data_IF_716813894919
#
_entry.id   IF_716813894919
#
_cell.length_a   1.000
_cell.length_b   1.000
_cell.length_c   1.000
_cell.angle_alpha   90.00
_cell.angle_beta   90.00
_cell.angle_gamma   90.00
#
_symmetry.space_group_name_H-M   'P 1'
#
loop_
_entity.id
_entity.type
_entity.pdbx_description
1 polymer ?
#
# COMPACT_ATOMS: atom_id res chain seq x y z
N UNK A 1 -6.44 50.83 43.00
CA UNK A 1 -6.33 49.53 42.21
C UNK A 1 -5.68 50.54 41.11
N UNK A 2 -4.41 50.51 40.29
CA UNK A 2 -3.60 50.87 39.29
C UNK A 2 -4.52 50.07 37.65
N UNK A 3 -4.59 51.15 37.23
CA UNK A 3 -5.35 51.42 35.86
C UNK A 3 -4.34 49.62 34.58
N UNK A 4 -5.04 48.60 34.43
CA UNK A 4 -4.19 48.24 33.71
C UNK A 4 -3.69 49.03 32.35
N UNK A 5 -2.54 49.29 32.30
CA UNK A 5 -1.20 50.05 31.15
C UNK A 5 -2.59 49.33 29.47
N UNK A 6 -2.74 50.31 28.28
CA UNK A 6 -3.39 50.02 26.97
C UNK A 6 -2.36 48.92 26.73
N UNK A 7 -0.90 49.28 26.44
CA UNK A 7 -0.16 49.03 26.00
C UNK A 7 0.11 47.29 26.35
N UNK A 8 -0.06 47.34 28.04
CA UNK A 8 0.15 45.70 27.92
C UNK A 8 -0.75 44.72 27.61
N UNK A 9 -1.86 45.63 27.89
CA UNK A 9 -3.20 45.16 27.66
C UNK A 9 -3.53 44.06 25.56
N UNK A 10 -3.10 45.42 24.59
CA UNK A 10 -2.70 44.93 23.30
C UNK A 10 -1.45 43.87 22.87
N UNK A 11 -0.31 44.13 23.93
CA UNK A 11 0.13 43.12 23.72
C UNK A 11 0.19 41.91 23.77
N UNK A 12 -0.83 41.57 25.05
CA UNK A 12 -1.81 40.58 25.37
C UNK A 12 -2.29 39.85 24.67
N UNK A 13 -3.20 40.73 23.88
CA UNK A 13 -4.51 40.50 22.81
C UNK A 13 -3.70 39.81 21.50
N UNK A 14 -2.67 40.65 21.20
CA UNK A 14 -1.63 39.69 20.27
C UNK A 14 -0.71 38.69 20.57
N UNK A 15 -0.55 38.26 21.95
CA UNK A 15 -0.20 37.07 22.39
C UNK A 15 -0.92 36.21 21.77
N UNK A 16 -2.22 36.55 22.42
CA UNK A 16 -3.59 35.58 22.45
C UNK A 16 -3.57 35.11 20.67
N UNK A 17 -3.55 36.20 19.94
CA UNK A 17 -3.77 36.09 18.90
C UNK A 17 -3.17 35.18 17.80
N UNK A 18 -1.55 34.91 18.30
CA UNK A 18 -0.84 34.44 17.85
C UNK A 18 -1.31 32.99 18.43
N UNK A 19 -1.10 32.72 19.67
CA UNK A 19 -1.88 30.89 20.12
C UNK A 19 -2.79 30.72 19.53
N UNK A 20 -3.99 31.65 19.03
CA UNK A 20 -4.71 30.81 18.57
C UNK A 20 -4.82 30.63 17.37
N UNK A 21 -3.97 31.11 16.47
CA UNK A 21 -3.81 30.74 14.88
C UNK A 21 -2.94 29.96 14.91
N UNK A 22 -2.11 29.54 15.44
CA UNK A 22 -1.28 28.12 15.55
C UNK A 22 -2.16 27.02 15.85
N UNK A 23 -2.99 27.29 17.09
CA UNK A 23 -4.02 26.04 17.04
C UNK A 23 -4.48 25.69 16.27
N UNK A 24 -5.82 26.69 15.73
CA UNK A 24 -6.39 26.86 14.38
C UNK A 24 -5.60 26.00 13.40
N UNK A 25 -4.83 26.57 12.89
CA UNK A 25 -3.42 26.02 11.81
C UNK A 25 -3.07 24.34 11.95
N UNK A 26 -3.25 24.05 13.54
CA UNK A 26 -2.40 22.63 13.90
C UNK A 26 -3.76 21.57 13.95
N UNK A 27 -5.12 22.39 13.94
CA UNK A 27 -6.50 21.57 13.91
C UNK A 27 -6.12 21.02 12.63
N UNK A 28 -6.32 22.62 11.37
CA UNK A 28 -6.15 22.06 9.78
C UNK A 28 -5.70 21.11 9.44
N UNK A 29 -4.31 21.20 9.91
CA UNK A 29 -3.33 20.22 9.36
C UNK A 29 -3.00 18.68 9.92
N UNK A 30 -4.33 18.67 11.19
CA UNK A 30 -4.90 17.28 11.53
C UNK A 30 -5.92 16.84 10.47
N UNK A 31 -6.64 17.79 10.13
CA UNK A 31 -7.75 17.37 9.70
C UNK A 31 -7.43 16.95 7.98
N UNK A 32 -6.86 18.24 7.14
CA UNK A 32 -5.94 17.27 5.92
C UNK A 32 -5.24 16.30 5.85
N UNK A 33 -4.74 15.95 7.37
CA UNK A 33 -4.13 14.61 7.21
C UNK A 33 -5.02 13.77 7.32
N UNK A 34 -5.90 13.75 8.02
CA UNK A 34 -7.42 12.45 8.06
C UNK A 34 -8.20 12.11 6.61
N UNK A 35 -8.06 13.63 6.01
CA UNK A 35 -8.82 13.56 4.60
C UNK A 35 -7.53 12.66 3.76
N UNK A 36 -6.16 12.84 3.80
CA UNK A 36 -5.19 12.27 2.81
C UNK A 36 -5.28 11.10 2.96
N UNK A 37 -5.35 10.74 4.25
CA UNK A 37 -5.55 8.89 5.07
C UNK A 37 -6.61 8.60 4.01
N UNK A 38 -7.69 9.06 4.54
CA UNK A 38 -8.99 8.68 4.03
C UNK A 38 -8.77 8.53 2.76
N UNK A 39 -8.69 9.13 2.05
CA UNK A 39 -8.51 9.66 0.26
C UNK A 39 -7.62 8.52 -0.05
N UNK A 40 -6.35 8.07 0.27
CA UNK A 40 -5.31 6.91 0.01
C UNK A 40 -6.36 5.81 0.66
N UNK A 41 -7.07 5.63 1.31
CA UNK A 41 -7.63 4.48 1.25
C UNK A 41 -8.78 4.16 0.51
N UNK A 42 -9.02 5.38 0.40
CA UNK A 42 -10.64 4.83 -0.80
C UNK A 42 -9.75 4.73 -2.27
N UNK A 43 -8.59 5.36 -2.51
CA UNK A 43 -8.31 4.81 -3.69
C UNK A 43 -7.95 3.79 -4.32
N UNK A 44 -7.31 2.96 -2.88
CA UNK A 44 -7.06 1.49 -2.56
C UNK A 44 -8.25 0.58 -3.02
N UNK A 45 -9.05 1.18 -1.84
CA UNK A 45 -9.97 -0.11 -2.20
C UNK A 45 -10.95 0.40 -3.70
N UNK A 46 -10.89 1.73 -3.89
CA UNK A 46 -11.80 1.59 -5.89
C UNK A 46 -10.45 0.36 -5.96
N UNK A 47 -8.85 0.87 -6.62
CA UNK A 47 -8.17 -0.36 -7.63
C UNK A 47 -8.81 -1.51 -7.40
N UNK A 48 -9.35 -1.96 -5.72
CA UNK A 48 -9.36 -3.59 -5.66
C UNK A 48 -10.49 -3.99 -6.63
N UNK A 49 -11.86 -2.87 -6.15
CA UNK A 49 -13.27 -2.75 -7.06
C UNK A 49 -12.30 -3.15 -8.02
N UNK A 50 -11.65 -2.55 -8.35
CA UNK A 50 -11.77 -2.39 -10.91
C UNK A 50 -11.36 -3.69 -10.70
N UNK A 51 -10.36 -4.27 -10.33
CA UNK A 51 -9.67 -5.33 -10.35
C UNK A 51 -10.68 -6.45 -9.87
N UNK A 52 -11.46 -6.62 -8.97
CA UNK A 52 -12.69 -7.66 -8.97
C UNK A 52 -13.68 -7.80 -9.80
N UNK A 53 -14.34 -6.03 -10.12
CA UNK A 53 -15.00 -6.26 -11.37
C UNK A 53 -14.68 -7.19 -12.33
N UNK A 54 -13.46 -6.30 -12.98
CA UNK A 54 -12.49 -7.39 -13.81
C UNK A 54 -12.33 -8.48 -14.42
N UNK A 55 -12.32 -9.20 -13.36
CA UNK A 55 -12.20 -10.33 -12.66
C UNK A 55 -13.51 -11.45 -12.75
N UNK A 56 -14.48 -10.90 -12.38
CA UNK A 56 -15.35 -11.03 -12.52
C UNK A 56 -16.56 -10.71 -13.71
N UNK A 57 -15.87 -9.96 -14.30
CA UNK A 57 -16.53 -9.91 -16.21
C UNK A 57 -17.83 -10.85 -16.57
N UNK A 58 -18.43 -10.62 -17.69
CA UNK A 58 -19.09 -11.23 -18.79
C UNK A 58 -18.09 -12.81 -19.29
N UNK A 59 -16.81 -12.30 -19.47
CA UNK A 59 -16.15 -13.69 -19.41
C UNK A 59 -15.02 -14.25 -18.50
N UNK A 60 -15.71 -15.64 -18.48
CA UNK A 60 -15.09 -16.84 -17.47
C UNK A 60 -13.71 -16.54 -16.69
N UNK A 61 -12.64 -16.19 -17.52
CA UNK A 61 -11.19 -16.24 -17.74
C UNK A 61 -11.07 -16.18 -16.13
N UNK A 62 -11.09 -14.88 -15.84
CA UNK A 62 -10.93 -14.46 -14.62
C UNK A 62 -11.34 -15.59 -13.18
N UNK A 63 -12.50 -15.58 -13.57
CA UNK A 63 -13.34 -16.42 -12.45
C UNK A 63 -12.72 -17.73 -12.48
N UNK A 64 -12.26 -18.56 -13.78
CA UNK A 64 -11.91 -19.65 -14.03
C UNK A 64 -10.31 -19.98 -13.19
N UNK A 65 -9.26 -18.60 -12.96
CA UNK A 65 -8.38 -18.63 -12.72
C UNK A 65 -8.08 -18.53 -11.65
N UNK A 66 -9.07 -18.11 -10.59
CA UNK A 66 -9.48 -17.39 -9.19
C UNK A 66 -10.24 -18.92 -8.85
N UNK A 67 -10.78 -19.65 -9.37
CA UNK A 67 -11.40 -21.30 -9.45
C UNK A 67 -9.95 -22.19 -9.00
N UNK A 68 -9.00 -22.17 -9.59
CA UNK A 68 -8.16 -23.11 -10.25
C UNK A 68 -6.63 -22.48 -9.34
N UNK A 69 -7.19 -21.61 -8.48
CA UNK A 69 -5.96 -21.51 -7.53
C UNK A 69 -5.37 -20.44 -7.71
N UNK A 70 -5.07 -19.64 -9.37
CA UNK A 70 -3.89 -18.91 -9.48
C UNK A 70 -4.15 -17.77 -8.71
N UNK A 71 -4.93 -17.13 -7.74
CA UNK A 71 -4.62 -16.48 -7.05
C UNK A 71 -3.27 -16.49 -5.80
N UNK A 72 -3.26 -17.86 -5.55
CA UNK A 72 -2.10 -18.05 -4.59
C UNK A 72 -0.83 -17.55 -4.71
N UNK A 73 0.21 -17.20 -3.97
CA UNK A 73 1.30 -17.15 -3.80
C UNK A 73 2.19 -18.06 -4.54
N UNK A 74 1.54 -19.17 -4.84
CA UNK A 74 2.50 -20.43 -5.39
C UNK A 74 1.75 -21.04 -6.86
N UNK A 75 0.99 -19.81 -7.12
CA UNK A 75 0.52 -20.41 -8.47
C UNK A 75 1.45 -20.97 -9.30
N UNK A 76 1.28 -21.55 -10.39
CA UNK A 76 2.38 -21.91 -11.37
C UNK A 76 1.53 -21.88 -13.04
N UNK A 77 2.09 -20.45 -13.86
CA UNK A 77 1.44 -20.40 -15.13
C UNK A 77 1.98 -21.16 -15.87
N UNK A 78 2.81 -22.25 -16.09
CA UNK A 78 3.18 -22.43 -17.42
C UNK A 78 2.48 -23.31 -18.09
N UNK A 79 0.97 -23.87 -17.30
CA UNK A 79 0.37 -24.51 -18.65
C UNK A 79 -0.92 -23.63 -18.49
N UNK A 80 -1.13 -22.12 -18.52
CA UNK A 80 -2.29 -21.31 -18.98
C UNK A 80 -1.54 -21.12 -20.08
N UNK A 81 -3.07 -21.11 -20.99
CA UNK A 81 -3.06 -20.49 -22.38
C UNK A 81 -2.13 -18.81 -22.30
N UNK A 82 -2.52 -18.46 -23.56
CA UNK A 82 -1.97 -16.78 -23.80
C UNK A 82 -2.76 -16.21 -23.28
N UNK A 83 -3.96 -16.02 -23.25
CA UNK A 83 -5.03 -14.87 -22.87
C UNK A 83 -5.23 -15.09 -21.14
N UNK A 84 -5.55 -16.24 -20.56
CA UNK A 84 -4.84 -16.72 -19.32
C UNK A 84 -3.92 -16.10 -18.48
N UNK A 85 -2.73 -16.44 -18.87
CA UNK A 85 -1.59 -15.71 -18.70
C UNK A 85 -1.61 -14.21 -18.31
N UNK A 86 -1.99 -13.34 -19.46
CA UNK A 86 -2.27 -11.90 -19.50
C UNK A 86 -3.04 -11.73 -18.12
N UNK A 87 -4.46 -12.13 -17.63
CA UNK A 87 -5.20 -12.48 -16.42
C UNK A 87 -4.61 -12.53 -15.32
N UNK A 88 -3.77 -13.48 -15.32
CA UNK A 88 -2.46 -13.93 -14.33
C UNK A 88 -1.42 -12.74 -14.14
N UNK A 89 -0.66 -12.57 -14.66
CA UNK A 89 0.38 -11.41 -15.36
C UNK A 89 -0.45 -10.20 -14.25
N UNK A 90 -1.34 -9.82 -15.04
CA UNK A 90 -2.05 -8.20 -14.69
C UNK A 90 -2.42 -8.29 -12.88
N UNK A 91 -3.01 -9.54 -12.52
CA UNK A 91 -3.42 -9.85 -11.21
C UNK A 91 -2.50 -9.83 -10.11
N UNK A 92 -1.82 -10.54 -10.36
CA UNK A 92 0.20 -10.57 -9.85
C UNK A 92 1.20 -9.01 -9.71
N UNK A 93 0.82 -8.70 -11.39
CA UNK A 93 1.06 -7.12 -11.25
C UNK A 93 0.56 -6.35 -10.08
N UNK A 94 -0.65 -6.49 -10.01
CA UNK A 94 -1.30 -5.46 -9.24
C UNK A 94 -1.06 -6.00 -7.35
N UNK A 95 -0.84 -7.46 -7.37
CA UNK A 95 -0.95 -7.61 -5.94
C UNK A 95 0.55 -7.35 -5.65
N UNK A 96 1.76 -7.39 -6.66
CA UNK A 96 2.52 -6.72 -6.25
C UNK A 96 3.08 -4.75 -5.85
N UNK A 97 2.59 -4.53 -6.89
CA UNK A 97 2.36 -2.74 -6.68
C UNK A 97 1.37 -2.95 -5.15
N UNK A 98 0.62 -3.13 -4.91
CA UNK A 98 0.29 -3.60 -3.39
C UNK A 98 0.70 -3.80 -2.40
N UNK A 99 1.55 -4.99 -2.49
CA UNK A 99 2.37 -4.86 -1.41
C UNK A 99 3.58 -3.84 -1.32
N UNK A 100 4.20 -3.13 -2.62
CA UNK A 100 4.84 -2.07 -2.84
C UNK A 100 4.13 -0.78 -1.81
N UNK A 101 3.77 -0.52 -2.17
CA UNK A 101 2.55 0.50 -1.56
C UNK A 101 2.70 -0.13 0.19
N UNK A 102 2.48 -1.05 0.43
CA UNK A 102 2.37 -1.33 2.02
C UNK A 102 3.57 -0.78 2.61
N UNK A 103 4.71 -1.69 1.85
CA UNK A 103 6.12 -1.26 2.27
C UNK A 103 6.42 -0.04 2.35
N UNK A 104 6.10 0.87 1.34
CA UNK A 104 6.44 2.51 1.32
C UNK A 104 5.77 2.90 2.58
N UNK A 105 4.45 2.84 2.61
CA UNK A 105 3.59 2.64 4.01
C UNK A 105 4.62 2.64 5.53
N UNK A 106 5.27 1.57 5.45
CA UNK A 106 6.02 1.26 6.80
C UNK A 106 6.96 2.13 7.07
N UNK A 107 8.00 2.18 5.75
CA UNK A 107 9.29 3.26 5.66
C UNK A 107 8.88 4.84 6.12
N UNK A 108 7.75 5.09 6.05
CA UNK A 108 7.37 6.46 6.25
C UNK A 108 6.18 6.46 7.53
N UNK A 109 7.19 5.58 8.62
CA UNK A 109 5.77 5.11 9.76
C UNK A 109 4.41 5.25 9.96
N UNK A 110 3.79 4.80 8.88
CA UNK A 110 2.81 5.00 8.52
C UNK A 110 1.60 3.35 8.97
N UNK A 111 2.46 2.34 8.88
CA UNK A 111 1.94 1.21 8.89
C UNK A 111 2.74 0.48 10.39
N UNK A 112 1.78 0.03 11.32
CA UNK A 112 2.21 -0.89 12.27
C UNK A 112 2.99 -2.27 12.59
N UNK A 113 3.95 -2.29 13.09
CA UNK A 113 4.76 -2.67 12.98
C UNK A 113 4.13 -4.39 13.07
N UNK A 114 3.14 -4.38 14.00
CA UNK A 114 2.52 -6.25 13.68
C UNK A 114 1.71 -6.26 12.24
N UNK A 115 1.71 -5.43 11.38
CA UNK A 115 0.83 -5.77 9.98
C UNK A 115 1.94 -5.52 9.23
N UNK A 116 2.88 -4.54 9.34
CA UNK A 116 4.22 -4.86 8.55
C UNK A 116 4.67 -6.53 8.82
N UNK A 117 4.96 -7.04 9.60
CA UNK A 117 5.21 -8.77 9.84
C UNK A 117 4.68 -9.48 9.05
N UNK A 118 2.89 -9.29 8.55
CA UNK A 118 2.84 -9.91 7.99
C UNK A 118 2.43 -9.23 6.19
N UNK A 119 2.62 -8.15 6.40
CA UNK A 119 3.33 -8.08 4.94
C UNK A 119 4.72 -7.86 4.38
N UNK A 120 5.33 -8.23 5.29
CA UNK A 120 6.54 -8.53 4.77
C UNK A 120 6.81 -10.13 4.62
N UNK A 121 6.00 -11.00 5.67
CA UNK A 121 5.41 -12.47 5.25
C UNK A 121 5.33 -12.37 4.28
N UNK A 122 4.01 -11.73 3.44
CA UNK A 122 3.32 -12.03 2.04
C UNK A 122 4.30 -11.65 1.27
N UNK A 123 5.27 -10.54 0.88
CA UNK A 123 6.10 -10.37 0.04
C UNK A 123 7.22 -11.76 0.18
N UNK A 124 7.85 -12.11 1.45
CA UNK A 124 8.20 -13.48 0.98
C UNK A 124 8.18 -14.18 0.37
N UNK A 125 6.88 -14.83 0.75
CA UNK A 125 5.89 -16.05 0.22
C UNK A 125 6.30 -15.71 -1.49
N UNK A 126 5.41 -14.43 -1.73
CA UNK A 126 5.30 -13.66 -3.28
C UNK A 126 6.69 -14.14 -4.05
N UNK A 127 8.02 -13.98 -3.43
CA UNK A 127 9.05 -13.39 -3.74
C UNK A 127 9.74 -14.93 -3.78
N UNK A 128 9.25 -15.86 -3.29
CA UNK A 128 9.82 -16.79 -3.19
C UNK A 128 9.10 -17.59 -4.54
N UNK A 129 8.38 -17.41 -4.89
CA UNK A 129 7.98 -17.62 -6.05
C UNK A 129 8.66 -17.65 -7.52
N UNK A 130 9.36 -18.20 -8.76
CA UNK A 130 9.86 -17.52 -9.49
C UNK A 130 9.09 -16.57 -10.64
N UNK A 131 8.06 -17.01 -10.76
CA UNK A 131 7.16 -16.41 -11.92
C UNK A 131 6.85 -14.98 -11.69
N UNK A 132 6.18 -15.36 -9.96
CA UNK A 132 5.77 -13.73 -9.14
C UNK A 132 7.48 -12.93 -9.32
N UNK A 133 7.87 -13.31 -8.96
CA UNK A 133 9.47 -12.82 -8.32
C UNK A 133 10.16 -12.29 -9.49
N UNK A 134 9.77 -11.94 -10.75
CA UNK A 134 10.25 -11.69 -12.04
C UNK A 134 9.32 -10.20 -11.76
N UNK A 135 8.50 -10.00 -11.69
CA UNK A 135 7.19 -8.76 -11.23
C UNK A 135 7.45 -7.87 -10.44
N UNK A 136 8.40 -8.66 -9.21
CA UNK A 136 8.61 -7.98 -8.31
C UNK A 136 9.90 -6.75 -8.70
N UNK A 137 11.04 -7.61 -9.43
CA UNK A 137 12.38 -7.40 -10.40
C UNK A 137 12.33 -6.28 -11.29
N UNK A 138 10.88 -6.26 -11.77
CA UNK A 138 10.67 -5.54 -13.08
C UNK A 138 10.19 -4.28 -12.74
N UNK A 139 9.27 -3.87 -11.10
CA UNK A 139 8.36 -2.98 -10.65
C UNK A 139 9.04 -2.30 -9.55
N UNK A 140 9.88 -2.79 -8.86
CA UNK A 140 10.40 -2.78 -7.55
C UNK A 140 11.04 -1.28 -7.63
N UNK A 141 10.42 -0.37 -7.18
CA UNK A 141 11.28 0.70 -6.32
C UNK A 141 12.52 0.73 -5.47
N UNK A 142 13.64 1.39 -5.65
CA UNK A 142 14.72 1.13 -4.98
C UNK A 142 15.18 1.06 -3.72
N UNK A 143 13.92 1.64 -2.63
CA UNK A 143 14.07 0.90 -1.41
C UNK A 143 13.71 -0.21 -1.43
N UNK A 144 12.50 -0.95 -2.12
CA UNK A 144 11.89 -2.34 -1.89
C UNK A 144 12.80 -3.41 -2.51
N UNK A 145 13.90 -2.93 -3.95
CA UNK A 145 15.04 -3.82 -4.35
C UNK A 145 15.56 -3.71 -3.30
N UNK A 146 16.24 -2.62 -2.76
CA UNK A 146 17.29 -3.48 -0.86
C UNK A 146 16.51 -4.22 -0.22
N UNK A 147 15.54 -4.20 0.06
CA UNK A 147 14.52 -4.99 0.65
C UNK A 147 14.63 -6.19 0.36
N UNK A 148 14.27 -7.09 -1.29
CA UNK A 148 13.97 -7.53 -1.37
C UNK A 148 15.69 -8.79 -1.34
N UNK A 149 16.86 -7.80 -1.97
CA UNK A 149 18.02 -8.63 -1.80
C UNK A 149 18.28 -8.86 0.02
N UNK A 150 17.41 -8.38 0.88
CA UNK A 150 17.86 -9.21 2.31
C UNK A 150 17.35 -10.56 2.26
N UNK A 151 15.95 -10.77 1.69
CA UNK A 151 15.31 -12.08 1.32
C UNK A 151 16.36 -12.91 0.78
N UNK A 152 15.49 -14.09 0.88
CA UNK A 152 16.26 -15.49 0.40
C UNK A 152 16.34 -15.66 -1.30
N UNK A 153 17.08 -15.55 -2.21
CA UNK A 153 17.53 -15.49 -3.61
C UNK A 153 16.91 -16.89 -4.33
N UNK A 154 16.80 -17.86 -3.54
CA UNK A 154 16.20 -19.20 -3.99
C UNK A 154 14.65 -18.90 -4.64
N UNK A 155 14.25 -19.51 -5.82
CA UNK A 155 13.26 -19.15 -6.14
C UNK A 155 12.51 -20.81 -6.07
N UNK A 156 11.55 -21.02 -6.07
CA UNK A 156 10.35 -22.41 -6.09
C UNK A 156 9.80 -22.37 -7.80
N UNK A 157 9.50 -23.02 -8.73
CA UNK A 157 8.34 -23.15 -9.81
C UNK A 157 7.60 -24.35 -9.29
N UNK A 158 6.45 -23.43 -7.89
CA UNK A 158 5.40 -24.16 -8.01
C UNK A 158 5.60 -25.62 -6.55
N UNK A 159 5.28 -25.92 -5.40
CA UNK A 159 4.63 -26.44 -4.63
C UNK A 159 6.03 -26.27 -3.50
N UNK A 160 5.50 -25.90 -2.31
CA UNK A 160 5.70 -26.14 -1.24
C UNK A 160 5.26 -26.74 -0.19
N UNK A 161 5.96 -28.28 0.24
CA UNK A 161 5.35 -29.56 0.62
C UNK A 161 5.13 -28.98 2.37
#
# INVERSE_FOLDING_TARGET
MKKPDINTLIQLLGLIGVAASLIFVGLELRQSQTIAIAGQVQARNQAFLDLYTSMMGEEPIGRALLADGFATPNSDPTNLSEEEYDIWNAFKSWQVMSLQNAFQQYEMGLLPETVWEQVSSRIQNQYANCFSRQIFLNTAIPSLSDYLQTLSQDCAMGTWD
#
